data_IF_608547888345
#
_entry.id   IF_608547888345
#
_cell.length_a   1.000
_cell.length_b   1.000
_cell.length_c   1.000
_cell.angle_alpha   90.00
_cell.angle_beta   90.00
_cell.angle_gamma   90.00
#
_symmetry.space_group_name_H-M   'P 1'
#
loop_
_entity.id
_entity.type
_entity.pdbx_description
1 polymer ?
#
# COMPACT_ATOMS: atom_id res chain seq x y z
N UNK A 1 -14.29 8.84 12.21
CA UNK A 1 -13.87 7.57 11.92
C UNK A 1 -14.38 6.51 13.15
N UNK A 2 -14.73 5.80 13.00
CA UNK A 2 -14.78 4.44 13.87
C UNK A 2 -13.54 3.96 14.33
N UNK A 3 -13.58 3.72 16.16
CA UNK A 3 -12.59 2.91 16.81
C UNK A 3 -12.10 1.51 15.78
N UNK A 4 -13.54 0.71 15.22
CA UNK A 4 -12.90 -0.39 14.65
C UNK A 4 -12.23 0.11 13.71
N UNK A 5 -12.83 0.89 12.79
CA UNK A 5 -11.36 1.16 11.56
C UNK A 5 -10.26 1.87 11.66
N UNK A 6 -10.22 2.59 12.62
CA UNK A 6 -8.97 2.96 13.16
C UNK A 6 -8.16 1.76 13.29
N UNK A 7 -8.39 0.71 14.09
CA UNK A 7 -7.51 -0.31 14.74
C UNK A 7 -7.35 -1.56 13.44
N UNK A 8 -7.99 -1.58 12.65
CA UNK A 8 -8.57 -2.16 11.46
C UNK A 8 -6.96 -2.16 10.44
N UNK A 9 -6.13 -1.19 10.41
CA UNK A 9 -4.83 -1.01 9.83
C UNK A 9 -3.67 -1.10 10.88
N UNK A 10 -3.03 -2.07 10.43
CA UNK A 10 -1.36 -2.27 10.97
C UNK A 10 -0.26 -1.33 11.57
N UNK A 11 -0.25 -0.35 10.47
CA UNK A 11 0.35 0.94 10.77
C UNK A 11 -0.40 2.26 11.69
N UNK A 12 -1.75 1.89 11.98
CA UNK A 12 -2.55 2.83 12.84
C UNK A 12 -2.58 2.25 14.56
N UNK A 13 -2.11 0.67 14.39
CA UNK A 13 -1.91 -0.10 15.42
C UNK A 13 -0.38 0.24 16.08
N UNK A 14 0.36 0.51 15.12
CA UNK A 14 1.67 0.82 15.73
C UNK A 14 1.91 1.91 16.21
N UNK A 15 1.02 3.17 14.90
CA UNK A 15 1.29 4.69 15.72
C UNK A 15 0.51 4.46 17.25
N UNK A 16 -0.76 4.01 17.40
CA UNK A 16 -1.15 4.13 18.58
C UNK A 16 -0.35 3.32 19.57
N UNK A 17 0.55 2.30 19.49
CA UNK A 17 1.20 1.87 20.52
C UNK A 17 2.39 2.64 20.70
N UNK A 18 3.24 3.07 19.59
CA UNK A 18 3.83 4.23 19.63
C UNK A 18 3.60 5.23 20.78
N UNK A 19 2.37 5.93 20.52
CA UNK A 19 1.81 7.39 21.09
C UNK A 19 1.38 6.97 22.74
N UNK A 20 2.38 5.68 23.32
CA UNK A 20 1.87 5.38 24.88
C UNK A 20 2.87 6.60 25.23
N UNK A 21 3.72 7.15 24.96
CA UNK A 21 4.49 8.24 25.10
C UNK A 21 3.94 9.23 24.12
N UNK A 22 4.65 10.56 24.33
CA UNK A 22 4.32 12.06 23.59
C UNK A 22 5.56 11.28 22.52
N UNK A 23 5.08 11.52 21.05
CA UNK A 23 5.78 11.91 20.02
C UNK A 23 5.91 12.67 19.26
N UNK A 24 7.15 13.24 18.36
CA UNK A 24 6.66 14.29 17.48
C UNK A 24 6.76 13.05 16.00
N UNK A 25 5.87 13.99 14.92
CA UNK A 25 5.93 13.57 13.71
C UNK A 25 6.83 13.13 12.85
N UNK A 26 8.10 13.58 13.27
CA UNK A 26 9.55 13.05 12.88
C UNK A 26 10.06 11.79 13.08
N UNK A 27 10.07 11.60 14.93
CA UNK A 27 9.86 10.78 15.58
C UNK A 27 9.19 9.08 14.72
N UNK A 28 7.76 9.50 14.66
CA UNK A 28 7.01 8.98 14.09
C UNK A 28 7.04 8.34 12.70
N UNK A 29 7.95 9.37 11.56
CA UNK A 29 8.36 8.69 10.44
C UNK A 29 9.38 7.60 10.81
N UNK A 30 10.50 7.90 11.30
CA UNK A 30 12.09 7.13 11.39
C UNK A 30 11.16 6.35 11.91
N UNK A 31 10.79 6.21 13.42
CA UNK A 31 10.24 4.50 13.90
C UNK A 31 9.39 4.20 12.81
N UNK A 32 8.60 4.25 11.96
CA UNK A 32 7.66 3.53 11.44
C UNK A 32 8.47 3.34 10.07
N UNK A 33 9.42 3.50 9.56
CA UNK A 33 10.04 3.60 8.02
C UNK A 33 8.75 4.05 7.05
N UNK A 34 8.07 5.37 7.70
CA UNK A 34 7.42 6.00 6.77
C UNK A 34 7.40 7.46 5.94
N UNK A 35 7.39 7.81 4.70
CA UNK A 35 7.28 8.93 3.97
C UNK A 35 6.32 10.07 4.58
N UNK A 36 6.73 11.17 4.66
CA UNK A 36 5.91 12.23 5.18
C UNK A 36 4.24 12.16 4.87
N UNK A 37 4.20 11.85 3.83
CA UNK A 37 2.52 11.87 3.13
C UNK A 37 2.20 10.72 3.84
N UNK A 38 2.67 9.25 3.94
CA UNK A 38 1.97 8.68 4.36
C UNK A 38 1.96 8.45 5.92
N UNK A 39 2.23 8.91 6.73
CA UNK A 39 2.51 9.00 7.61
C UNK A 39 1.03 10.35 8.36
N UNK A 40 0.96 11.48 7.49
CA UNK A 40 0.27 12.13 7.43
C UNK A 40 -1.50 11.94 6.88
N UNK A 41 -1.43 10.94 6.20
CA UNK A 41 -2.38 10.36 6.06
C UNK A 41 -3.18 9.60 7.19
N UNK A 42 -2.30 8.76 7.76
CA UNK A 42 -2.59 7.46 8.80
C UNK A 42 -3.08 8.52 9.70
N UNK A 43 -2.31 9.27 10.40
CA UNK A 43 -2.61 10.80 11.36
C UNK A 43 -3.96 11.10 10.89
N UNK A 44 -4.32 12.08 10.08
CA UNK A 44 -5.99 12.38 9.93
C UNK A 44 -6.63 11.40 9.51
N UNK A 45 -6.32 9.83 9.71
CA UNK A 45 -7.51 8.57 10.16
C UNK A 45 -7.44 8.55 11.44
N UNK A 46 -6.68 9.10 11.96
CA UNK A 46 -6.71 8.70 13.61
C UNK A 46 -7.20 9.85 14.24
N UNK A 47 -7.84 11.06 13.71
CA UNK A 47 -8.44 12.06 14.27
C UNK A 47 -8.99 11.00 15.21
N UNK A 48 -9.27 12.36 16.73
CA UNK A 48 -10.06 12.10 17.85
C UNK A 48 -9.81 11.02 18.37
N UNK A 49 -9.12 10.19 18.11
CA UNK A 49 -8.26 9.13 19.34
C UNK A 49 -6.81 9.18 19.33
N UNK A 50 -5.99 10.73 18.74
CA UNK A 50 -4.89 11.46 18.74
C UNK A 50 -4.96 12.83 18.85
N UNK A 51 -4.07 13.56 19.45
CA UNK A 51 -4.04 14.93 19.77
C UNK A 51 -2.33 15.20 19.85
N UNK A 52 -2.73 16.62 20.00
CA UNK A 52 -1.59 17.39 20.09
C UNK A 52 -1.19 18.17 21.56
N UNK A 53 0.13 18.09 21.97
CA UNK A 53 0.30 18.71 23.30
C UNK A 53 0.79 19.97 23.16
N UNK A 54 1.16 20.98 24.20
CA UNK A 54 1.91 21.71 24.09
C UNK A 54 2.97 21.91 23.55
N UNK A 55 3.63 21.32 23.30
CA UNK A 55 4.82 21.18 22.61
C UNK A 55 4.55 20.59 20.92
N UNK A 56 3.65 20.09 20.74
CA UNK A 56 3.41 20.04 19.35
C UNK A 56 3.74 18.06 19.54
N UNK A 57 3.73 17.80 20.20
CA UNK A 57 3.91 15.91 20.12
C UNK A 57 2.50 15.33 19.96
N UNK A 58 2.74 14.00 19.40
CA UNK A 58 1.46 13.48 18.96
C UNK A 58 1.08 12.80 20.85
N UNK A 59 -0.17 12.89 21.17
CA UNK A 59 -0.27 11.73 22.70
C UNK A 59 -1.50 11.39 21.90
N UNK A 60 -2.03 10.20 23.38
CA UNK A 60 -3.61 9.55 23.00
C UNK A 60 -4.49 10.90 23.43
N UNK A 61 -5.99 10.63 22.91
CA UNK A 61 -6.88 10.99 23.76
C UNK A 61 -7.05 9.90 24.66
N UNK A 62 -8.27 9.94 25.08
CA UNK A 62 -8.96 9.16 26.20
C UNK A 62 -9.43 7.84 25.51
N UNK A 63 -10.51 8.00 23.95
CA UNK A 63 -10.26 7.31 23.23
C UNK A 63 -9.73 6.76 22.71
N UNK A 64 -8.37 7.29 22.55
CA UNK A 64 -7.34 6.43 22.14
C UNK A 64 -6.61 5.50 23.26
N UNK A 65 -6.57 6.06 24.47
CA UNK A 65 -5.94 5.01 25.08
C UNK A 65 -7.07 3.76 25.38
N UNK A 66 -8.56 3.84 25.16
CA UNK A 66 -9.38 2.52 24.73
C UNK A 66 -8.61 1.55 23.01
N UNK A 67 -8.74 2.85 22.16
CA UNK A 67 -7.88 1.76 21.00
C UNK A 67 -7.13 1.14 21.62
N UNK A 68 -5.87 2.11 22.05
CA UNK A 68 -4.65 0.71 22.72
C UNK A 68 -4.97 -0.25 23.00
N UNK A 69 -6.20 0.11 23.90
CA UNK A 69 -6.72 -1.49 24.54
C UNK A 69 -7.41 -2.82 23.77
N UNK A 70 -7.83 -1.91 22.83
CA UNK A 70 -8.07 -3.18 21.91
C UNK A 70 -7.21 -3.71 21.14
N UNK A 71 -6.58 -2.72 20.99
CA UNK A 71 -4.78 -3.49 19.49
C UNK A 71 -4.25 -4.52 20.65
N UNK A 72 -3.99 -3.91 22.04
CA UNK A 72 -3.19 -4.61 22.87
C UNK A 72 -3.84 -6.33 22.91
N UNK A 73 -5.21 -6.46 23.03
CA UNK A 73 -6.47 -7.37 22.71
C UNK A 73 -6.22 -8.33 21.77
N UNK A 74 -6.30 -7.62 20.70
CA UNK A 74 -6.29 -7.96 19.22
C UNK A 74 -4.63 -8.80 19.26
N UNK A 75 -3.59 -8.59 19.68
CA UNK A 75 -2.41 -8.80 19.46
C UNK A 75 -2.46 -10.05 20.50
N UNK A 76 -3.04 -9.89 21.57
CA UNK A 76 -2.80 -10.78 22.71
C UNK A 76 -3.43 -12.43 21.80
N UNK A 77 -4.49 -12.14 20.84
CA UNK A 77 -5.39 -13.59 20.96
C UNK A 77 -4.16 -13.85 19.27
N UNK A 78 -3.99 -15.05 19.21
CA UNK A 78 -3.65 -16.11 18.10
C UNK A 78 -4.94 -16.51 17.66
N UNK A 79 -5.71 -15.89 16.76
CA UNK A 79 -6.87 -16.23 16.20
C UNK A 79 -6.95 -17.12 15.18
N UNK A 80 -7.51 -18.54 15.77
CA UNK A 80 -7.30 -19.65 14.77
C UNK A 80 -8.83 -20.04 14.34
N UNK A 81 -8.81 -19.19 12.83
CA UNK A 81 -10.11 -19.83 12.24
C UNK A 81 -10.71 -21.07 12.08
N UNK A 82 -11.85 -21.89 12.43
CA UNK A 82 -12.16 -22.70 12.03
C UNK A 82 -12.33 -23.33 10.76
N UNK A 83 -12.03 -23.89 10.34
CA UNK A 83 -11.60 -24.61 9.07
C UNK A 83 -13.24 -24.68 8.25
N UNK A 84 -14.33 -25.06 8.60
CA UNK A 84 -15.60 -25.21 8.38
C UNK A 84 -16.31 -24.53 7.69
N UNK A 85 -15.81 -23.55 6.94
CA UNK A 85 -16.85 -22.60 6.04
C UNK A 85 -15.56 -22.75 4.74
N UNK A 86 -16.11 -23.19 3.59
CA UNK A 86 -15.50 -22.97 2.41
C UNK A 86 -16.46 -21.76 1.66
N UNK A 87 -16.14 -20.59 2.93
CA UNK A 87 -16.19 -19.32 2.16
C UNK A 87 -14.98 -19.17 0.73
N UNK A 88 -15.42 -19.42 -0.52
CA UNK A 88 -14.11 -18.96 -1.13
C UNK A 88 -13.36 -17.61 -0.74
N UNK A 89 -12.63 -18.09 0.26
CA UNK A 89 -11.11 -17.35 0.87
C UNK A 89 -11.08 -16.21 -0.37
N UNK A 90 -11.50 -14.89 -0.41
CA UNK A 90 -10.17 -14.20 -1.67
C UNK A 90 -8.79 -14.09 -1.19
N UNK A 91 -8.35 -13.61 -2.11
CA UNK A 91 -7.12 -13.58 -2.31
C UNK A 91 -6.69 -12.02 -1.84
N UNK A 92 -6.46 -12.01 -0.80
CA UNK A 92 -6.17 -10.79 0.18
C UNK A 92 -4.74 -10.50 0.30
N UNK A 93 -4.36 -8.90 -0.32
CA UNK A 93 -3.08 -8.44 -0.12
C UNK A 93 -3.16 -7.47 0.69
N UNK A 94 -2.43 -7.83 2.09
CA UNK A 94 -2.72 -7.02 2.85
C UNK A 94 -1.23 -6.72 3.50
N UNK A 95 -0.97 -5.09 4.24
CA UNK A 95 0.71 -4.78 4.66
C UNK A 95 1.50 -4.99 3.48
N UNK A 96 1.81 -5.09 2.35
CA UNK A 96 2.82 -4.73 1.39
C UNK A 96 3.10 -3.28 1.00
N UNK A 97 4.40 -2.90 1.02
CA UNK A 97 4.90 -1.70 0.57
C UNK A 97 4.39 -1.31 -0.33
N UNK A 98 4.51 -2.41 -1.78
CA UNK A 98 3.98 -2.26 -3.06
C UNK A 98 3.88 -3.49 -3.15
N UNK A 99 2.61 -2.83 -4.65
CA UNK A 99 1.95 -4.56 -5.09
C UNK A 99 1.88 -3.79 -6.80
N UNK A 100 2.35 -5.04 -7.30
CA UNK A 100 2.11 -4.54 -9.10
C UNK A 100 0.91 -5.99 -9.31
N UNK A 101 -0.26 -5.45 -10.11
CA UNK A 101 -0.80 -6.34 -10.25
C UNK A 101 -1.00 -6.30 -12.30
N UNK A 102 -0.89 -7.74 -12.58
CA UNK A 102 -0.91 -8.09 -14.48
C UNK A 102 -2.22 -8.59 -14.58
N UNK A 103 -2.49 -8.91 -15.58
CA UNK A 103 -3.18 -9.43 -16.27
C UNK A 103 -3.07 -11.22 -16.03
N UNK A 104 -1.72 -11.65 -15.65
CA UNK A 104 -1.68 -12.90 -15.58
C UNK A 104 -2.24 -13.78 -13.65
N UNK A 105 -1.67 -12.50 -13.30
CA UNK A 105 -2.19 -12.65 -11.76
C UNK A 105 -4.01 -12.43 -11.42
N UNK A 106 -4.48 -11.59 -12.77
CA UNK A 106 -5.72 -11.30 -11.96
C UNK A 106 -6.55 -12.39 -12.55
N UNK A 107 -6.01 -13.36 -13.64
CA UNK A 107 -6.63 -14.46 -14.52
C UNK A 107 -6.39 -15.22 -13.83
N UNK A 108 -5.30 -15.75 -13.32
CA UNK A 108 -5.32 -16.97 -12.02
C UNK A 108 -6.40 -16.84 -10.91
N UNK A 109 -6.39 -15.56 -10.36
CA UNK A 109 -7.91 -15.68 -9.67
C UNK A 109 -8.92 -16.15 -9.95
N UNK A 110 -9.58 -15.23 -11.35
CA UNK A 110 -10.68 -15.90 -12.20
C UNK A 110 -11.23 -17.09 -12.49
N UNK A 111 -9.84 -18.08 -13.10
CA UNK A 111 -9.82 -19.24 -12.90
C UNK A 111 -10.24 -20.48 -11.78
N UNK A 112 -9.50 -20.14 -10.40
CA UNK A 112 -10.13 -20.25 -8.90
C UNK A 112 -11.25 -19.99 -8.66
N UNK A 113 -12.18 -18.62 -9.35
CA UNK A 113 -13.65 -18.44 -8.88
C UNK A 113 -13.27 -17.14 -7.60
N UNK A 114 -12.04 -17.30 -7.67
CA UNK A 114 -11.75 -15.86 -6.33
C UNK A 114 -11.98 -14.96 -6.35
N UNK A 115 -12.07 -13.78 -5.42
CA UNK A 115 -12.23 -12.59 -5.55
C UNK A 115 -11.00 -11.93 -5.12
N UNK A 116 -10.39 -10.77 -5.30
CA UNK A 116 -9.60 -10.14 -4.67
C UNK A 116 -9.60 -8.80 -3.96
N UNK A 117 -9.25 -8.49 -3.10
CA UNK A 117 -9.26 -7.50 -1.65
C UNK A 117 -7.71 -6.63 -1.41
N UNK A 118 -7.71 -5.95 -1.83
CA UNK A 118 -6.07 -5.82 -1.53
C UNK A 118 -6.81 -3.86 -0.39
N UNK A 119 -5.82 -4.25 1.01
CA UNK A 119 -5.99 -3.77 2.20
C UNK A 119 -4.67 -2.84 2.41
N UNK A 120 -4.42 -1.96 3.48
CA UNK A 120 -3.64 -1.71 3.96
C UNK A 120 -2.13 -1.20 3.32
N UNK A 121 -2.01 -1.06 1.94
CA UNK A 121 -0.92 -0.98 0.62
C UNK A 121 -0.28 0.46 1.13
N UNK A 122 0.61 0.65 0.87
CA UNK A 122 1.18 2.17 0.07
C UNK A 122 1.23 2.01 -1.52
N UNK A 123 1.53 1.48 -2.06
CA UNK A 123 1.51 1.51 -3.40
C UNK A 123 0.61 0.51 -4.38
N UNK A 124 -0.56 0.66 -4.94
CA UNK A 124 -0.86 -0.78 -6.00
C UNK A 124 -0.76 -0.09 -7.54
N UNK A 125 -0.16 -0.79 -8.04
CA UNK A 125 0.03 -0.30 -9.25
C UNK A 125 -0.70 -1.54 -10.37
N UNK A 126 -1.42 -0.78 -11.32
CA UNK A 126 -1.95 -2.06 -12.06
C UNK A 126 -1.64 -1.61 -13.47
N UNK A 127 -1.18 -2.55 -14.15
CA UNK A 127 -0.82 -2.71 -15.10
C UNK A 127 -1.69 -2.55 -16.54
N UNK A 128 -1.12 -1.72 -17.54
CA UNK A 128 -1.98 -1.58 -19.10
C UNK A 128 -2.28 -2.57 -19.77
N UNK A 129 -1.62 -4.08 -19.52
CA UNK A 129 -2.28 -5.29 -20.25
C UNK A 129 -3.87 -5.81 -19.49
N UNK A 130 -4.19 -5.21 -18.66
CA UNK A 130 -5.59 -5.87 -17.76
C UNK A 130 -6.57 -5.47 -19.07
N UNK A 131 -7.96 -6.08 -18.62
CA UNK A 131 -9.06 -6.17 -19.72
C UNK A 131 -10.04 -4.82 -18.16
N UNK A 132 -10.96 -4.36 -18.54
CA UNK A 132 -11.59 -3.86 -17.76
C UNK A 132 -12.84 -4.98 -17.41
N UNK A 133 -13.13 -6.15 -17.87
CA UNK A 133 -14.36 -6.92 -17.32
C UNK A 133 -13.22 -7.76 -16.71
N UNK A 134 -12.17 -8.04 -16.88
CA UNK A 134 -11.56 -8.79 -16.12
C UNK A 134 -11.48 -8.26 -15.04
N UNK A 135 -11.40 -7.01 -15.02
CA UNK A 135 -10.55 -6.39 -13.52
C UNK A 135 -11.99 -6.28 -12.72
N UNK A 136 -13.23 -5.81 -13.36
CA UNK A 136 -14.03 -5.58 -12.68
C UNK A 136 -14.52 -7.09 -11.85
N UNK A 137 -14.58 -7.83 -12.84
CA UNK A 137 -15.07 -9.58 -11.85
C UNK A 137 -14.30 -10.37 -11.22
N UNK A 138 -13.22 -9.67 -11.05
CA UNK A 138 -12.54 -9.96 -9.41
C UNK A 138 -11.95 -9.20 -8.79
N UNK A 139 -11.94 -8.27 -8.73
CA UNK A 139 -11.33 -6.85 -8.05
C UNK A 139 -13.00 -6.90 -6.97
N UNK A 140 -12.59 -6.92 -5.40
CA UNK A 140 -13.59 -6.55 -4.71
C UNK A 140 -13.87 -5.39 -4.21
N UNK A 141 -12.82 -5.21 -3.73
CA UNK A 141 -12.41 -4.11 -2.88
C UNK A 141 -10.93 -3.79 -2.78
N UNK A 142 -10.28 -2.28 -2.67
CA UNK A 142 -9.29 -1.40 -2.75
C UNK A 142 -9.84 -0.88 -1.45
N UNK A 143 -9.18 -0.94 -0.28
CA UNK A 143 -8.89 -0.16 0.93
C UNK A 143 -7.82 0.28 1.99
N UNK A 144 -7.57 2.06 2.41
CA UNK A 144 -6.70 1.66 2.71
C UNK A 144 -5.15 1.75 2.28
N UNK A 145 -5.28 2.34 1.03
CA UNK A 145 -4.45 2.44 0.21
C UNK A 145 -3.74 4.06 0.04
N UNK A 146 -2.63 4.58 0.61
CA UNK A 146 -2.11 5.58 0.04
C UNK A 146 -1.85 6.03 -1.96
N UNK A 147 -1.46 5.29 -2.97
CA UNK A 147 -0.98 5.68 -3.86
C UNK A 147 -1.80 4.44 -4.73
N UNK A 148 -2.63 4.41 -5.81
CA UNK A 148 -2.99 3.64 -6.79
C UNK A 148 -2.35 4.26 -8.13
N UNK A 149 -1.78 3.53 -9.03
CA UNK A 149 -1.04 3.94 -10.10
C UNK A 149 -2.38 3.24 -10.64
N UNK A 150 -3.04 3.54 -12.03
CA UNK A 150 -3.71 2.98 -13.08
C UNK A 150 -4.15 3.16 -14.10
N UNK A 151 -3.69 2.91 -15.45
CA UNK A 151 -4.09 3.14 -16.81
C UNK A 151 -5.45 3.95 -16.81
N UNK A 152 -5.80 4.62 -18.05
CA UNK A 152 -7.13 5.44 -17.96
C UNK A 152 -7.90 4.71 -17.85
N UNK A 153 -8.11 3.70 -18.56
CA UNK A 153 -9.11 2.63 -18.94
C UNK A 153 -9.73 1.86 -17.37
N UNK A 154 -9.25 1.71 -16.42
CA UNK A 154 -9.56 0.95 -15.44
C UNK A 154 -9.82 1.98 -14.12
N UNK A 155 -9.52 2.84 -14.12
CA UNK A 155 -9.27 4.35 -13.11
C UNK A 155 -10.86 4.40 -12.61
N UNK A 156 -12.47 4.09 -13.60
CA UNK A 156 -13.71 4.34 -13.04
C UNK A 156 -13.90 2.94 -12.24
N UNK A 157 -13.84 1.69 -12.58
CA UNK A 157 -13.61 0.63 -11.87
C UNK A 157 -12.90 0.80 -10.56
N UNK A 158 -11.66 1.16 -10.41
CA UNK A 158 -10.67 1.32 -9.39
C UNK A 158 -11.37 2.08 -8.37
N UNK A 159 -12.19 3.30 -9.15
CA UNK A 159 -12.46 4.11 -8.23
C UNK A 159 -13.80 4.00 -7.30
N UNK A 160 -14.92 3.23 -8.16
CA UNK A 160 -15.80 2.88 -8.11
C UNK A 160 -15.69 1.52 -6.58
N UNK A 161 -14.48 0.72 -6.71
CA UNK A 161 -14.32 -0.03 -5.68
C UNK A 161 -12.95 0.14 -4.58
N UNK A 162 -12.89 1.50 -4.31
CA UNK A 162 -11.73 1.63 -3.85
C UNK A 162 -12.79 2.91 -2.50
N UNK A 163 -11.94 2.30 -1.41
CA UNK A 163 -12.15 3.06 0.18
C UNK A 163 -11.29 3.31 0.77
N UNK A 164 -10.90 5.18 1.10
CA UNK A 164 -10.02 5.87 1.65
C UNK A 164 -8.73 5.27 1.01
N UNK A 165 -8.57 5.49 -0.55
CA UNK A 165 -7.51 6.30 -0.94
C UNK A 165 -6.98 7.05 -0.95
N UNK A 166 -5.53 7.85 -0.99
CA UNK A 166 -4.88 9.09 -1.01
C UNK A 166 -4.94 9.69 -2.18
N UNK A 167 -4.21 9.51 -3.26
CA UNK A 167 -4.18 9.07 -4.71
C UNK A 167 -4.64 8.16 -5.69
N UNK A 168 -5.52 8.48 -6.73
CA UNK A 168 -5.54 7.54 -7.90
C UNK A 168 -4.91 8.61 -8.87
N UNK A 169 -3.26 7.84 -9.57
CA UNK A 169 -2.69 8.76 -10.73
C UNK A 169 -2.51 7.57 -11.68
N UNK A 170 -2.30 8.21 -12.34
CA UNK A 170 -2.23 7.45 -14.24
C UNK A 170 -0.44 7.05 -14.14
N UNK A 171 -1.14 5.61 -14.84
CA UNK A 171 0.28 4.89 -14.88
C UNK A 171 0.74 5.26 -16.30
N UNK A 172 2.15 5.80 -16.52
CA UNK A 172 2.86 6.20 -17.83
C UNK A 172 3.09 4.56 -18.06
N UNK A 173 3.04 4.35 -19.73
CA UNK A 173 3.70 3.21 -20.26
C UNK A 173 5.22 2.81 -20.32
N UNK A 174 5.72 2.14 -19.82
CA UNK A 174 7.07 1.86 -19.00
C UNK A 174 8.07 2.23 -20.32
N UNK A 175 7.90 2.85 -21.29
CA UNK A 175 8.98 3.62 -22.11
C UNK A 175 10.14 4.28 -21.30
N UNK A 176 10.01 5.09 -20.17
CA UNK A 176 10.76 6.21 -19.54
C UNK A 176 11.17 5.97 -18.79
N UNK A 177 11.49 4.03 -18.04
CA UNK A 177 12.64 4.24 -17.04
C UNK A 177 14.16 3.92 -17.78
N UNK A 178 14.75 4.27 -18.79
CA UNK A 178 15.74 4.16 -19.52
C UNK A 178 16.45 5.60 -18.99
N UNK A 179 15.87 6.87 -18.85
CA UNK A 179 16.44 7.57 -18.62
C UNK A 179 16.88 8.40 -17.22
N UNK A 180 16.45 8.14 -16.17
CA UNK A 180 16.49 8.81 -15.01
C UNK A 180 18.00 8.34 -14.23
N UNK A 181 18.30 7.01 -14.16
CA UNK A 181 19.71 6.68 -13.75
C UNK A 181 21.21 7.19 -14.09
N UNK A 182 20.70 7.46 -15.52
CA UNK A 182 22.15 8.11 -16.26
C UNK A 182 22.43 9.38 -16.04
N UNK A 183 21.52 10.12 -15.53
CA UNK A 183 21.48 12.06 -15.25
C UNK A 183 22.62 12.33 -14.01
N UNK A 184 22.46 11.23 -13.28
CA UNK A 184 23.25 11.44 -11.69
C UNK A 184 24.61 11.08 -11.32
N UNK A 185 25.49 10.06 -12.40
CA UNK A 185 26.71 9.95 -12.28
C UNK A 185 27.69 10.71 -13.02
N UNK A 186 27.46 11.76 -13.66
CA UNK A 186 28.22 13.08 -14.08
C UNK A 186 28.78 14.12 -13.38
N UNK A 187 28.80 13.89 -12.11
CA UNK A 187 29.54 15.11 -11.40
C UNK A 187 30.30 13.88 -10.24
N UNK A 188 31.45 13.44 -10.46
CA UNK A 188 32.59 13.22 -9.75
C UNK A 188 33.49 12.08 -10.14
N UNK A 189 34.32 12.64 -10.71
CA UNK A 189 35.91 11.54 -10.88
C UNK A 189 36.51 10.24 -11.32
N UNK A 190 36.60 10.61 -12.32
CA UNK A 190 37.48 9.06 -13.79
C UNK A 190 37.61 7.83 -13.37
N UNK A 191 37.30 7.12 -14.39
CA UNK A 191 37.63 5.55 -13.74
C UNK A 191 36.87 4.79 -15.02
N UNK A 192 37.47 4.13 -15.56
CA UNK A 192 37.23 3.31 -16.80
C UNK A 192 36.59 2.21 -16.40
N UNK A 193 35.64 1.32 -17.02
CA UNK A 193 35.79 -0.04 -17.21
C UNK A 193 33.83 -0.17 -17.66
N UNK A 194 33.36 -0.37 -18.92
CA UNK A 194 34.14 -1.23 -19.92
C UNK A 194 33.02 -2.16 -20.28
N UNK A 195 32.72 -2.09 -22.02
CA UNK A 195 31.89 -3.05 -22.17
C UNK A 195 31.44 -4.31 -22.00
N UNK A 196 30.09 -4.76 -22.11
CA UNK A 196 30.04 -6.01 -23.21
C UNK A 196 28.50 -6.33 -22.66
N UNK A 197 27.40 -6.74 -23.59
CA UNK A 197 27.36 -6.92 -25.04
C UNK A 197 25.63 -6.96 -25.47
N UNK A 198 25.39 -6.37 -26.45
CA UNK A 198 23.99 -6.72 -27.42
C UNK A 198 24.74 -7.23 -28.25
N UNK A 199 24.41 -8.19 -29.04
CA UNK A 199 24.56 -9.05 -30.08
C UNK A 199 24.55 -10.17 -30.15
N UNK A 200 22.87 -10.96 -29.69
CA UNK A 200 22.74 -12.07 -30.03
C UNK A 200 21.44 -11.60 -30.55
N UNK A 201 21.41 -11.88 -32.40
CA UNK A 201 20.24 -12.33 -32.60
C UNK A 201 20.33 -11.85 -34.39
N UNK A 202 20.35 -12.15 -35.35
CA UNK A 202 20.47 -11.95 -36.67
C UNK A 202 22.11 -11.99 -37.38
N UNK A 203 22.07 -13.34 -38.28
CA UNK A 203 22.64 -13.57 -39.47
C UNK A 203 21.98 -14.77 -40.03
N UNK A 204 20.99 -14.87 -40.62
CA UNK A 204 21.11 -16.24 -42.12
C UNK A 204 21.96 -15.58 -43.11
N UNK A 205 22.00 -16.47 -43.43
CA UNK A 205 23.03 -16.66 -44.68
C UNK A 205 24.35 -16.77 -44.54
#
# INVERSE_FOLDING_TARGET
MDIFEAVSNEIRRKIIKLLQTPRSFSELCERLNLESSALAFHLKKLDGLITKDDKGNYVLTELGKKALSIVNMIESQNVILPEEKRVLTPVLIEYADKVIIDKGMLTKIKEENKKLIIRNVNEVIFKDDIDENLLNGVLELIENVITIKSPPNLKDIISRKSKQVLSIEEELSSEEEINEEIGNIVSGVGGLVGKIVSRVLGSKD
#
